data_IF_830224388361
#
_entry.id   IF_830224388361
#
_cell.length_a   1.000
_cell.length_b   1.000
_cell.length_c   1.000
_cell.angle_alpha   90.00
_cell.angle_beta   90.00
_cell.angle_gamma   90.00
#
_symmetry.space_group_name_H-M   'P 1'
#
loop_
_entity.id
_entity.type
_entity.pdbx_description
1 polymer ?
#
# COMPACT_ATOMS: atom_id res chain seq x y z
N UNK A 1 25.23 5.78 -1.28
CA UNK A 1 23.93 6.58 -0.48
C UNK A 1 23.39 5.34 0.25
N UNK A 2 23.24 5.07 1.77
CA UNK A 2 22.37 4.23 2.35
C UNK A 2 21.16 3.89 1.86
N UNK A 3 20.38 2.60 1.35
CA UNK A 3 18.99 2.57 1.22
C UNK A 3 18.63 3.26 2.76
N UNK A 4 16.82 3.66 1.74
CA UNK A 4 15.64 3.81 2.72
C UNK A 4 14.82 2.60 2.91
N UNK A 5 13.37 2.86 3.24
CA UNK A 5 12.49 1.73 3.22
C UNK A 5 11.59 2.56 2.64
N UNK A 6 10.97 4.29 2.25
CA UNK A 6 9.95 4.06 1.34
C UNK A 6 10.26 5.89 1.51
N UNK A 7 9.34 6.31 0.61
CA UNK A 7 9.13 7.84 0.76
C UNK A 7 8.08 7.80 1.83
N UNK A 8 8.22 8.45 2.29
CA UNK A 8 6.82 9.18 3.26
C UNK A 8 7.18 11.02 3.38
N UNK A 9 6.02 10.97 3.02
CA UNK A 9 5.44 12.20 2.79
C UNK A 9 4.58 12.49 4.08
N UNK A 10 3.70 13.95 3.90
CA UNK A 10 2.19 14.17 4.77
C UNK A 10 1.34 13.11 4.92
N UNK A 11 1.08 12.70 6.15
CA UNK A 11 0.01 11.26 6.30
C UNK A 11 -1.39 11.93 5.93
N UNK A 12 -2.10 10.71 5.55
CA UNK A 12 -3.76 10.09 4.50
C UNK A 12 -4.17 9.40 5.27
N UNK A 13 -5.36 9.83 4.65
CA UNK A 13 -6.61 8.93 5.07
C UNK A 13 -8.11 8.52 4.44
N UNK A 14 -8.52 8.04 3.40
CA UNK A 14 -9.27 8.19 2.82
C UNK A 14 -10.73 6.76 3.07
N UNK A 15 -11.51 7.50 3.57
CA UNK A 15 -12.50 6.43 4.35
C UNK A 15 -13.72 6.56 3.21
N UNK A 16 -14.34 5.20 3.09
CA UNK A 16 -15.15 5.08 2.25
C UNK A 16 -16.44 4.43 3.17
N UNK A 17 -17.57 5.30 2.77
CA UNK A 17 -18.80 5.12 3.76
C UNK A 17 -19.98 4.69 3.00
N UNK A 18 -21.01 3.93 3.13
CA UNK A 18 -22.25 3.88 2.25
C UNK A 18 -23.03 4.60 3.32
N UNK A 19 -24.81 4.64 3.14
CA UNK A 19 -25.64 4.93 3.46
C UNK A 19 -25.84 4.67 5.19
N UNK A 20 -25.66 3.20 5.14
CA UNK A 20 -25.81 3.05 6.55
C UNK A 20 -24.37 3.33 7.39
N UNK A 21 -23.70 4.64 7.20
CA UNK A 21 -22.32 4.58 8.27
C UNK A 21 -22.90 5.32 9.04
N UNK A 22 -21.95 5.41 10.21
CA UNK A 22 -22.33 6.67 11.48
C UNK A 22 -21.51 7.87 11.01
N UNK A 23 -22.63 9.25 10.59
CA UNK A 23 -21.27 10.32 10.28
C UNK A 23 -20.53 11.30 11.39
N UNK A 24 -21.19 10.75 12.84
CA UNK A 24 -20.16 10.64 13.73
C UNK A 24 -19.07 10.31 13.93
N UNK A 25 -19.29 8.87 13.78
CA UNK A 25 -18.05 8.27 13.59
C UNK A 25 -16.57 8.40 12.22
N UNK A 26 -17.41 8.56 10.99
CA UNK A 26 -16.77 9.25 10.24
C UNK A 26 -16.29 10.55 10.17
N UNK A 27 -17.32 11.06 10.51
CA UNK A 27 -16.19 12.09 10.83
C UNK A 27 -15.19 12.63 12.05
N UNK A 28 -15.17 11.63 12.89
CA UNK A 28 -13.90 11.28 13.50
C UNK A 28 -12.90 11.09 13.06
N UNK A 29 -12.90 9.92 12.88
CA UNK A 29 -12.09 9.15 11.94
C UNK A 29 -11.01 10.10 10.63
N UNK A 30 -11.85 11.05 9.89
CA UNK A 30 -11.68 11.97 9.13
C UNK A 30 -10.42 13.68 9.79
N UNK A 31 -11.12 13.68 11.20
CA UNK A 31 -10.35 14.55 12.05
C UNK A 31 -9.42 13.95 12.48
N UNK A 32 -9.24 12.97 12.84
CA UNK A 32 -8.28 12.22 13.57
C UNK A 32 -6.80 12.34 12.53
N UNK A 33 -6.99 12.04 12.02
CA UNK A 33 -5.90 12.22 10.99
C UNK A 33 -5.48 13.61 10.34
N UNK A 34 -6.33 14.50 10.49
CA UNK A 34 -6.32 16.43 9.46
C UNK A 34 -6.12 16.65 10.85
N UNK A 35 -5.80 16.30 12.16
CA UNK A 35 -5.28 16.95 13.30
C UNK A 35 -3.70 16.58 13.47
N UNK A 36 -3.01 15.80 12.32
CA UNK A 36 -1.50 15.48 12.27
C UNK A 36 -0.78 16.56 12.21
N UNK A 37 -1.19 17.43 10.69
CA UNK A 37 -0.15 18.41 10.44
C UNK A 37 -1.23 19.14 8.87
N UNK A 38 -0.79 20.71 8.97
CA UNK A 38 -1.08 20.93 8.81
C UNK A 38 -1.60 20.93 6.67
N UNK A 39 -0.62 19.70 6.56
CA UNK A 39 -0.46 19.06 5.36
C UNK A 39 -1.14 17.58 5.17
N UNK A 40 -1.74 17.48 6.24
CA UNK A 40 -2.45 16.35 5.83
C UNK A 40 -3.26 16.31 4.92
N UNK A 41 -4.02 15.26 4.04
CA UNK A 41 -5.22 14.79 3.24
C UNK A 41 -6.19 14.42 3.71
N UNK A 42 -7.34 14.45 3.88
CA UNK A 42 -8.09 13.49 4.02
C UNK A 42 -9.59 13.88 3.24
N UNK A 43 -9.73 11.86 2.70
CA UNK A 43 -10.88 11.83 1.94
C UNK A 43 -11.84 11.41 2.12
N UNK A 44 -12.97 11.49 1.85
CA UNK A 44 -14.56 10.97 1.79
C UNK A 44 -14.91 10.58 0.70
N UNK A 45 -15.44 9.53 0.51
CA UNK A 45 -15.91 9.04 -0.83
C UNK A 45 -17.30 8.15 -0.21
N UNK A 46 -18.32 8.07 -1.15
CA UNK A 46 -19.71 7.74 -0.93
C UNK A 46 -20.39 8.10 -1.97
N UNK A 47 -21.84 6.82 -2.11
CA UNK A 47 -22.62 7.16 -2.94
C UNK A 47 -23.60 7.50 -2.36
N UNK A 48 -23.49 7.80 -1.18
CA UNK A 48 -24.76 8.74 -0.35
C UNK A 48 -24.64 10.03 -0.37
N UNK A 49 -24.94 10.67 -0.88
CA UNK A 49 -25.20 12.31 -1.14
C UNK A 49 -26.13 12.76 0.82
N UNK A 50 -27.05 12.28 0.88
CA UNK A 50 -27.46 12.82 2.44
C UNK A 50 -26.55 12.28 3.57
N UNK A 51 -25.31 11.16 3.84
CA UNK A 51 -24.38 10.58 4.57
C UNK A 51 -23.28 11.81 4.26
N UNK A 52 -23.23 12.29 3.08
CA UNK A 52 -21.71 13.20 2.64
C UNK A 52 -22.25 14.51 3.32
N UNK A 53 -23.63 14.86 3.38
CA UNK A 53 -24.04 16.37 4.07
C UNK A 53 -24.01 16.24 5.65
N UNK A 54 -24.40 14.79 6.44
CA UNK A 54 -24.78 14.67 7.16
C UNK A 54 -22.95 14.53 8.27
N UNK A 55 -22.25 13.94 7.31
CA UNK A 55 -20.60 13.98 7.55
C UNK A 55 -19.63 15.41 7.80
N UNK A 56 -20.31 16.18 6.33
CA UNK A 56 -19.67 17.43 6.30
C UNK A 56 -20.15 18.56 7.86
N UNK A 57 -21.41 18.26 7.97
CA UNK A 57 -21.90 18.83 8.93
C UNK A 57 -20.93 18.92 10.74
N UNK A 58 -21.20 17.27 10.41
CA UNK A 58 -20.28 16.74 11.89
C UNK A 58 -18.81 16.97 12.16
N UNK A 59 -18.34 16.87 10.91
CA UNK A 59 -16.89 17.48 10.91
C UNK A 59 -16.84 19.01 11.54
N UNK A 60 -17.77 19.82 10.59
CA UNK A 60 -17.62 21.10 11.26
C UNK A 60 -17.88 21.43 12.56
N UNK A 61 -18.57 20.21 13.07
CA UNK A 61 -19.24 20.37 14.99
C UNK A 61 -18.04 20.49 15.41
N UNK A 62 -17.54 19.40 15.21
CA UNK A 62 -16.72 18.33 16.29
C UNK A 62 -15.07 19.23 16.04
N UNK A 63 -15.01 19.48 14.80
CA UNK A 63 -13.22 20.24 14.30
C UNK A 63 -13.51 21.10 15.49
N UNK A 64 -14.88 22.10 15.66
CA UNK A 64 -14.62 23.58 16.48
C UNK A 64 -14.02 23.11 17.76
N UNK A 65 -14.46 22.17 18.61
CA UNK A 65 -13.72 21.08 20.06
C UNK A 65 -12.81 21.13 19.55
N UNK A 66 -12.06 20.76 18.60
CA UNK A 66 -10.30 20.17 19.08
C UNK A 66 -9.77 21.24 19.10
N UNK A 67 -8.92 20.55 20.22
CA UNK A 67 -7.50 21.98 20.65
C UNK A 67 -6.61 22.46 19.64
N UNK A 68 -6.65 21.07 18.76
CA UNK A 68 -5.91 21.74 17.08
C UNK A 68 -6.56 22.00 16.09
N UNK A 69 -8.07 22.38 16.07
CA UNK A 69 -8.81 23.01 15.03
C UNK A 69 -7.81 23.66 14.56
N UNK A 70 -7.24 24.66 14.27
CA UNK A 70 -6.75 25.45 13.41
C UNK A 70 -5.53 24.51 12.46
N UNK A 71 -5.24 23.62 12.99
CA UNK A 71 -4.33 22.65 12.06
C UNK A 71 -5.15 21.58 11.52
N UNK A 72 -6.17 21.11 11.90
CA UNK A 72 -7.13 20.48 11.15
C UNK A 72 -8.15 21.59 9.88
N UNK A 73 -8.14 22.37 10.21
CA UNK A 73 -8.65 23.33 9.60
C UNK A 73 -8.38 23.52 8.00
N UNK A 74 -7.21 23.48 8.28
CA UNK A 74 -5.73 23.97 7.29
C UNK A 74 -6.14 22.22 6.11
N UNK A 75 -5.81 21.42 7.01
CA UNK A 75 -5.57 19.75 6.01
C UNK A 75 -7.29 20.02 5.64
N UNK A 76 -8.45 20.23 6.34
CA UNK A 76 -9.81 19.99 5.29
C UNK A 76 -9.65 21.24 4.30
N UNK A 77 -9.03 22.08 4.06
CA UNK A 77 -9.01 23.21 2.82
C UNK A 77 -7.96 22.33 1.65
N UNK A 78 -7.57 21.64 2.13
CA UNK A 78 -6.95 20.52 0.80
C UNK A 78 -7.66 18.88 0.92
N UNK A 79 -8.39 18.94 1.59
CA UNK A 79 -9.11 17.74 1.46
C UNK A 79 -10.27 17.29 0.80
N UNK A 80 -10.68 16.13 0.35
CA UNK A 80 -12.29 16.60 -0.58
C UNK A 80 -12.74 15.14 -0.18
N UNK A 81 -14.27 15.30 -0.20
CA UNK A 81 -15.91 14.64 -0.85
C UNK A 81 -15.99 14.42 -1.93
N UNK A 82 -16.00 13.22 -2.25
CA UNK A 82 -15.91 12.64 -3.60
C UNK A 82 -17.17 11.86 -3.69
N UNK A 83 -18.35 12.06 -4.34
CA UNK A 83 -19.54 11.62 -4.44
C UNK A 83 -19.86 10.07 -5.80
N UNK A 84 -19.82 9.13 -5.82
CA UNK A 84 -19.69 8.19 -6.31
C UNK A 84 -21.12 7.52 -6.92
N UNK A 85 -21.08 7.14 -7.92
CA UNK A 85 -22.46 6.28 -8.28
C UNK A 85 -22.76 4.76 -6.78
N UNK A 86 -21.68 4.03 -7.12
CA UNK A 86 -21.82 2.74 -6.00
C UNK A 86 -20.46 2.44 -5.25
N UNK A 87 -20.53 1.65 -4.22
CA UNK A 87 -19.47 1.17 -4.14
C UNK A 87 -17.72 0.54 -4.90
N UNK A 88 -18.39 -0.15 -5.90
CA UNK A 88 -17.59 -0.44 -6.94
C UNK A 88 -16.59 0.73 -7.11
N UNK A 89 -17.34 2.10 -7.53
CA UNK A 89 -16.62 2.92 -7.94
C UNK A 89 -15.82 3.82 -7.16
N UNK A 90 -16.30 3.45 -5.67
CA UNK A 90 -15.43 4.16 -4.38
C UNK A 90 -13.99 3.36 -4.31
N UNK A 91 -14.28 2.09 -4.48
CA UNK A 91 -13.03 1.37 -4.80
C UNK A 91 -11.97 1.66 -5.68
N UNK A 92 -12.78 1.97 -6.68
CA UNK A 92 -11.90 2.53 -7.88
C UNK A 92 -11.35 3.81 -7.70
N UNK A 93 -11.88 4.73 -6.81
CA UNK A 93 -11.07 6.01 -6.89
C UNK A 93 -10.16 5.69 -5.55
N UNK A 94 -10.60 4.70 -4.75
CA UNK A 94 -9.42 4.25 -4.04
C UNK A 94 -8.22 3.90 -4.08
N UNK A 95 -8.21 2.81 -5.29
CA UNK A 95 -7.28 2.04 -5.51
C UNK A 95 -6.08 3.18 -6.81
N UNK A 96 -7.13 3.90 -7.68
CA UNK A 96 -6.04 5.24 -8.09
C UNK A 96 -6.06 6.48 -7.01
N UNK A 97 -6.54 6.60 -5.51
CA UNK A 97 -5.76 7.58 -5.09
C UNK A 97 -4.47 7.13 -4.43
N UNK A 98 -4.96 5.51 -4.36
CA UNK A 98 -3.49 4.82 -3.60
C UNK A 98 -2.85 5.01 -1.62
N UNK A 99 -4.11 5.49 -1.11
CA UNK A 99 -3.93 5.60 -0.32
C UNK A 99 -2.34 5.55 1.41
N UNK A 100 -2.18 6.01 2.18
CA UNK A 100 -1.82 5.41 3.17
C UNK A 100 -2.52 4.90 4.04
N UNK A 101 -3.75 5.42 4.57
CA UNK A 101 -5.09 4.25 5.27
C UNK A 101 -5.76 4.72 4.49
N UNK A 102 -6.63 3.30 4.62
CA UNK A 102 -7.96 3.00 3.72
C UNK A 102 -9.03 2.36 5.31
N UNK A 103 -10.13 3.31 5.38
CA UNK A 103 -11.11 2.89 5.88
C UNK A 103 -12.55 2.71 5.39
N UNK A 104 -12.76 1.33 5.40
CA UNK A 104 -14.23 0.77 5.22
C UNK A 104 -15.35 1.02 5.78
N UNK A 105 -16.20 1.78 6.13
CA UNK A 105 -17.22 2.44 6.81
C UNK A 105 -18.76 2.00 5.66
N UNK A 106 -18.31 0.64 5.36
CA UNK A 106 -19.23 0.08 5.12
C UNK A 106 -20.35 -0.83 5.91
N UNK A 107 -21.39 -1.72 5.29
CA UNK A 107 -22.58 -2.61 5.63
C UNK A 107 -21.54 -3.93 5.70
N UNK A 108 -21.04 -4.21 4.64
CA UNK A 108 -20.04 -5.56 4.67
C UNK A 108 -18.65 -4.80 3.66
N UNK A 109 -18.35 -4.88 4.65
CA UNK A 109 -16.40 -4.10 4.20
C UNK A 109 -15.34 -5.20 3.58
N UNK A 110 -15.70 -6.69 4.13
CA UNK A 110 -15.12 -7.63 3.74
C UNK A 110 -15.10 -8.31 2.49
N UNK A 111 -16.47 -7.69 1.63
CA UNK A 111 -16.96 -8.01 0.42
C UNK A 111 -15.93 -6.87 -0.33
N UNK A 112 -15.40 -6.27 -0.17
CA UNK A 112 -14.99 -5.41 -0.88
C UNK A 112 -13.50 -5.21 -0.41
N UNK A 113 -12.47 -5.92 0.23
CA UNK A 113 -11.22 -6.33 0.05
C UNK A 113 -10.58 -7.00 -0.67
N UNK A 114 -11.36 -7.77 -1.56
CA UNK A 114 -10.47 -8.61 -2.82
C UNK A 114 -10.27 -7.49 -3.90
N UNK A 115 -10.89 -6.27 -3.85
CA UNK A 115 -10.56 -5.31 -5.19
C UNK A 115 -10.17 -4.11 -4.68
N UNK A 116 -9.61 -4.01 -3.54
CA UNK A 116 -8.02 -3.23 -2.69
C UNK A 116 -7.02 -3.45 -3.35
N UNK A 117 -6.35 -3.15 -4.13
CA UNK A 117 -5.55 -3.03 -4.63
C UNK A 117 -4.43 -2.22 -4.29
N UNK A 118 -4.24 -1.33 -3.59
CA UNK A 118 -3.53 0.30 -3.42
C UNK A 118 -3.90 0.68 -2.40
N UNK A 119 -2.90 0.36 -0.85
CA UNK A 119 -3.10 1.17 0.27
C UNK A 119 -2.14 0.79 1.33
N UNK A 120 -1.74 1.09 2.29
CA UNK A 120 -0.49 0.95 3.11
C UNK A 120 -1.07 0.33 4.23
N UNK A 121 -2.17 0.59 4.60
CA UNK A 121 -3.15 -0.61 6.14
C UNK A 121 -4.23 0.33 5.34
N UNK A 122 -5.28 -1.35 6.10
CA UNK A 122 -6.99 -1.11 5.90
C UNK A 122 -7.56 -1.34 6.93
N UNK A 123 -8.79 -0.77 7.41
CA UNK A 123 -9.22 -0.93 8.49
C UNK A 123 -11.03 -1.11 8.00
N UNK A 124 -11.55 -1.85 8.82
CA UNK A 124 -12.95 -2.62 8.70
C UNK A 124 -13.98 -3.00 9.38
N UNK A 125 -14.78 -1.74 8.69
CA UNK A 125 -16.06 -1.45 9.54
C UNK A 125 -16.32 -0.51 10.61
N UNK A 126 -17.38 -0.78 11.39
CA UNK A 126 -17.52 0.56 12.11
C UNK A 126 -16.77 0.63 13.69
N UNK A 127 -16.24 -0.57 13.76
CA UNK A 127 -15.14 -1.04 14.80
C UNK A 127 -13.56 -0.15 15.11
N UNK A 128 -12.94 -0.06 13.74
CA UNK A 128 -11.60 -0.17 13.37
C UNK A 128 -11.49 1.41 13.33
N UNK A 129 -11.01 2.18 13.97
CA UNK A 129 -10.37 3.30 13.62
C UNK A 129 -9.26 3.16 13.35
N UNK A 130 -8.45 4.18 12.54
CA UNK A 130 -7.08 4.77 11.84
C UNK A 130 -6.81 4.12 13.36
N UNK A 131 -7.17 4.85 14.76
CA UNK A 131 -6.16 5.36 15.67
C UNK A 131 -5.89 3.75 16.54
N UNK A 132 -6.45 3.42 15.93
CA UNK A 132 -6.11 1.40 16.30
C UNK A 132 -4.82 1.15 16.39
N UNK A 133 -4.81 1.11 14.83
CA UNK A 133 -3.92 0.84 13.91
C UNK A 133 -2.44 1.81 14.32
N UNK A 134 -2.49 2.91 14.16
CA UNK A 134 -1.42 3.66 15.19
C UNK A 134 -0.87 3.15 16.26
N UNK A 135 -1.59 2.69 17.31
CA UNK A 135 -0.92 2.65 18.48
C UNK A 135 -1.25 1.19 19.18
N UNK A 136 -2.30 0.19 18.86
CA UNK A 136 -1.94 -1.04 19.19
C UNK A 136 -2.56 -1.83 18.79
N UNK A 137 -3.39 -1.71 17.55
CA UNK A 137 -3.26 -3.65 16.60
C UNK A 137 -2.30 -4.48 16.60
N UNK A 138 -0.91 -3.84 16.43
CA UNK A 138 -0.01 -4.40 16.41
C UNK A 138 0.37 -4.33 14.42
N UNK A 139 -0.23 -3.75 13.88
CA UNK A 139 0.20 -3.15 12.52
C UNK A 139 0.79 -2.00 12.61
N UNK A 140 1.75 -2.14 11.71
CA UNK A 140 2.87 -0.73 11.45
C UNK A 140 2.26 0.34 10.78
N UNK A 141 2.09 1.29 11.42
CA UNK A 141 2.07 2.74 11.10
C UNK A 141 2.72 3.84 9.86
N UNK A 142 4.39 3.19 9.92
CA UNK A 142 4.98 3.61 8.85
C UNK A 142 4.39 3.21 7.84
N UNK A 143 4.21 3.85 7.31
CA UNK A 143 3.17 3.36 5.37
C UNK A 143 3.88 4.20 4.39
N UNK A 144 3.56 3.93 3.07
CA UNK A 144 3.95 5.06 2.14
C UNK A 144 2.66 6.11 2.02
N UNK A 145 2.98 6.86 1.97
CA UNK A 145 2.25 8.20 1.56
C UNK A 145 1.91 8.67 -0.30
N UNK A 146 1.37 9.61 -0.75
CA UNK A 146 1.76 10.40 -2.00
C UNK A 146 1.79 9.43 -3.03
N UNK A 147 0.54 8.48 -2.89
CA UNK A 147 0.53 7.49 -4.05
C UNK A 147 1.35 6.12 -4.22
N UNK A 148 2.36 6.42 -2.93
CA UNK A 148 3.46 5.33 -3.52
C UNK A 148 2.88 3.92 -2.64
N UNK A 149 1.71 3.52 -1.98
CA UNK A 149 1.09 2.34 -2.08
C UNK A 149 0.69 1.36 -2.76
N UNK A 150 1.10 2.37 -4.19
CA UNK A 150 1.10 1.35 -5.20
C UNK A 150 1.99 0.36 -5.50
N UNK A 151 3.33 1.10 -5.00
CA UNK A 151 4.34 0.25 -5.35
C UNK A 151 4.99 -0.78 -4.18
N UNK A 152 4.66 0.30 -3.15
CA UNK A 152 5.32 0.51 -2.05
C UNK A 152 4.66 -0.21 -0.88
N UNK A 153 5.35 -1.07 0.29
CA UNK A 153 4.09 -1.82 1.29
C UNK A 153 4.79 -1.04 2.48
N UNK A 154 4.12 -0.93 3.67
CA UNK A 154 4.35 -0.50 4.95
C UNK A 154 5.88 -1.05 5.47
N UNK A 155 5.96 -0.90 6.34
CA UNK A 155 7.78 -1.20 7.54
C UNK A 155 7.22 -2.29 7.52
N UNK A 156 7.71 -3.61 7.55
CA UNK A 156 7.74 -4.51 8.58
C UNK A 156 9.12 -5.33 8.32
N UNK A 157 8.88 -6.33 9.20
CA UNK A 157 10.27 -7.55 9.26
C UNK A 157 11.00 -7.36 7.88
N UNK A 158 10.52 -7.40 6.61
CA UNK A 158 10.92 -7.77 5.41
C UNK A 158 11.93 -6.89 5.23
N UNK A 159 11.84 -5.47 5.64
CA UNK A 159 12.49 -4.33 5.39
C UNK A 159 13.20 -4.30 6.15
N UNK A 160 14.18 -5.20 7.18
CA UNK A 160 15.26 -5.04 7.85
C UNK A 160 15.99 -6.37 7.64
N UNK A 161 15.82 -7.30 6.23
CA UNK A 161 15.86 -8.38 5.87
C UNK A 161 16.96 -8.16 4.86
N UNK A 162 18.01 -9.44 4.48
CA UNK A 162 18.14 -9.04 2.83
C UNK A 162 17.98 -11.46 2.22
N UNK A 163 17.28 -10.91 1.20
CA UNK A 163 16.90 -12.03 0.64
C UNK A 163 18.33 -12.89 -0.16
N UNK A 164 19.16 -13.73 0.31
CA UNK A 164 20.19 -13.88 -0.80
C UNK A 164 19.99 -15.20 -0.89
N UNK A 165 19.98 -15.50 -2.46
CA UNK A 165 19.98 -16.59 -3.32
C UNK A 165 20.85 -17.42 -3.32
N UNK A 166 20.53 -18.65 -3.61
CA UNK A 166 21.85 -19.78 -3.23
C UNK A 166 21.88 -20.84 -4.29
N UNK A 167 22.66 -21.50 -5.31
CA UNK A 167 21.95 -22.34 -6.61
C UNK A 167 23.55 -23.10 -6.38
N UNK A 168 23.29 -24.45 -6.26
CA UNK A 168 24.46 -25.38 -6.31
C UNK A 168 24.17 -26.45 -7.49
N UNK A 169 24.65 -26.60 -8.30
CA UNK A 169 24.68 -27.59 -9.77
C UNK A 169 25.60 -28.81 -9.36
N UNK A 170 24.83 -30.23 -9.27
CA UNK A 170 26.02 -31.24 -9.54
C UNK A 170 26.36 -31.52 -10.81
N UNK A 171 27.14 -32.26 -11.31
CA UNK A 171 27.40 -32.61 -12.81
C UNK A 171 26.07 -33.21 -13.77
N UNK A 172 25.21 -33.22 -13.57
CA UNK A 172 24.05 -33.50 -13.95
C UNK A 172 23.16 -32.45 -14.39
N UNK A 173 23.10 -31.61 -13.67
CA UNK A 173 22.28 -30.20 -13.55
C UNK A 173 23.08 -29.27 -14.04
N UNK A 174 24.62 -29.15 -14.60
CA UNK A 174 24.52 -28.82 -15.28
C UNK A 174 25.25 -29.56 -16.89
N UNK A 175 24.96 -30.55 -17.03
CA UNK A 175 24.92 -31.51 -18.18
C UNK A 175 23.14 -31.01 -18.62
N UNK A 176 22.36 -30.82 -17.97
CA UNK A 176 21.05 -30.67 -18.32
C UNK A 176 20.85 -29.23 -18.86
N UNK A 177 21.32 -28.10 -18.12
CA UNK A 177 20.93 -26.27 -18.42
C UNK A 177 22.13 -25.87 -19.06
N UNK A 178 23.15 -26.62 -19.03
CA UNK A 178 24.58 -25.96 -19.56
C UNK A 178 24.55 -25.40 -21.41
N UNK A 179 24.17 -26.88 -21.95
CA UNK A 179 23.51 -26.25 -23.20
C UNK A 179 22.82 -24.84 -23.75
N UNK A 180 21.83 -24.64 -22.81
CA UNK A 180 20.47 -23.82 -23.04
C UNK A 180 21.51 -22.36 -22.94
N UNK A 181 22.34 -22.48 -21.30
CA UNK A 181 22.92 -21.32 -20.97
C UNK A 181 23.97 -20.56 -22.18
N UNK A 182 24.70 -21.44 -22.90
CA UNK A 182 25.76 -21.51 -23.89
C UNK A 182 25.06 -20.43 -25.14
N UNK A 183 23.82 -21.32 -25.37
CA UNK A 183 23.04 -20.61 -26.29
C UNK A 183 22.70 -19.19 -25.78
N UNK A 184 21.95 -19.25 -25.46
CA UNK A 184 21.85 -17.45 -24.59
C UNK A 184 22.95 -16.84 -24.50
N UNK A 185 23.75 -17.12 -23.95
CA UNK A 185 25.30 -16.30 -23.44
C UNK A 185 25.39 -15.85 -25.47
N UNK A 186 25.86 -16.54 -26.21
CA UNK A 186 26.16 -16.46 -27.09
C UNK A 186 24.93 -15.93 -28.71
N UNK A 187 23.95 -16.30 -27.96
CA UNK A 187 22.77 -14.95 -28.32
C UNK A 187 23.22 -13.41 -27.97
N UNK A 188 23.09 -12.98 -26.91
CA UNK A 188 24.26 -12.13 -26.07
C UNK A 188 24.93 -11.40 -26.55
N UNK A 189 25.84 -12.17 -27.50
CA UNK A 189 27.13 -11.62 -27.31
C UNK A 189 28.27 -11.81 -26.49
N UNK A 190 27.87 -12.54 -25.27
CA UNK A 190 28.57 -12.88 -24.00
C UNK A 190 29.38 -14.28 -24.02
N UNK A 191 30.60 -14.27 -24.93
CA UNK A 191 30.99 -15.20 -25.59
C UNK A 191 31.83 -15.72 -23.81
N UNK A 192 32.31 -14.65 -22.67
CA UNK A 192 32.89 -15.20 -22.07
C UNK A 192 32.16 -16.00 -20.95
N UNK A 193 30.91 -15.78 -20.90
CA UNK A 193 29.79 -16.48 -19.81
C UNK A 193 29.76 -17.63 -20.71
N UNK A 194 29.79 -17.76 -21.90
CA UNK A 194 29.28 -19.35 -22.82
C UNK A 194 30.42 -20.25 -22.56
N UNK A 195 31.93 -19.48 -22.53
CA UNK A 195 33.01 -20.33 -22.22
C UNK A 195 33.36 -20.76 -20.36
N UNK A 196 32.26 -19.81 -19.80
CA UNK A 196 32.47 -20.47 -18.22
C UNK A 196 31.64 -21.77 -18.12
N UNK A 197 30.93 -21.89 -18.86
CA UNK A 197 29.91 -23.05 -18.86
C UNK A 197 30.61 -24.52 -20.03
N UNK A 198 30.77 -24.02 -21.23
CA UNK A 198 31.55 -25.05 -22.23
C UNK A 198 32.94 -25.91 -21.15
N UNK A 199 33.55 -25.16 -20.57
CA UNK A 199 34.52 -25.50 -20.11
C UNK A 199 34.48 -26.38 -19.02
N UNK A 200 33.29 -26.32 -18.06
CA UNK A 200 33.00 -27.47 -17.60
C UNK A 200 32.70 -28.62 -17.99
N UNK A 201 31.88 -28.56 -19.36
CA UNK A 201 31.37 -29.80 -19.71
C UNK A 201 32.51 -30.11 -20.70
N UNK A 202 33.12 -29.72 -21.27
CA UNK A 202 34.53 -30.21 -21.81
C UNK A 202 35.56 -30.97 -21.10
N UNK A 203 35.47 -30.58 -19.32
CA UNK A 203 36.47 -31.40 -18.42
C UNK A 203 35.41 -32.43 -18.10
N UNK A 204 33.94 -32.51 -18.19
CA UNK A 204 33.78 -33.62 -17.39
C UNK A 204 33.09 -35.02 -18.86
N UNK A 205 33.68 -34.29 -19.75
CA UNK A 205 33.81 -35.48 -21.15
C UNK A 205 35.02 -35.92 -21.73
N UNK A 206 35.74 -35.39 -21.17
CA UNK A 206 37.21 -35.81 -20.50
C UNK A 206 37.43 -36.40 -19.48
N UNK A 207 36.80 -36.35 -18.74
CA UNK A 207 36.93 -37.17 -17.62
C UNK A 207 36.24 -38.79 -17.47
N UNK A 208 35.38 -38.89 -18.35
CA UNK A 208 34.43 -40.05 -18.96
C UNK A 208 35.83 -41.42 -19.58
N UNK A 209 35.67 -42.52 -19.11
CA UNK A 209 36.62 -43.24 -19.14
C UNK A 209 36.00 -44.22 -20.55
#
# INVERSE_FOLDING_TARGET
WPAIDMPAGPSEVLVIADAEADARVVAADLLAQAEHGPDSQVLLVSPSAALIAAVQAEVAHQCALLPRAAIAQQALAASRVIQVRDLTQAVAVSNDYAPEHLILQVRAPRALLDSVHSAGSVFLGAWSPESVGDYCSGTNHVLPTDGHARAWSGVSVASFQKQITVQELDQQGLRGIGPCAITLARSEGLHAHARAVSLRLELMMAAEP
#
